data_IF_233004161311
#
_entry.id   IF_233004161311
#
_cell.length_a   1.000
_cell.length_b   1.000
_cell.length_c   1.000
_cell.angle_alpha   90.00
_cell.angle_beta   90.00
_cell.angle_gamma   90.00
#
_symmetry.space_group_name_H-M   'P 1'
#
loop_
_entity.id
_entity.type
_entity.pdbx_description
1 polymer ?
#
# COMPACT_ATOMS: atom_id res chain seq x y z
N UNK A 1 26.71 -0.39 -11.06
CA UNK A 1 25.71 1.29 -11.53
C UNK A 1 25.48 0.81 -9.49
N UNK A 2 25.66 1.81 -9.35
CA UNK A 2 25.35 2.31 -7.27
C UNK A 2 24.18 2.44 -7.86
N UNK A 3 23.37 2.17 -6.42
CA UNK A 3 21.92 2.09 -6.57
C UNK A 3 21.39 3.22 -5.69
N UNK A 4 21.24 4.46 -6.64
CA UNK A 4 21.03 5.92 -6.68
C UNK A 4 19.47 6.27 -5.90
N UNK A 5 18.47 4.92 -6.20
CA UNK A 5 17.11 4.98 -5.95
C UNK A 5 17.06 4.84 -3.59
N UNK A 6 17.96 3.61 -3.57
CA UNK A 6 17.77 3.68 -2.45
C UNK A 6 18.29 4.26 -1.28
N UNK A 7 19.26 5.52 -1.49
CA UNK A 7 19.55 6.41 -0.76
C UNK A 7 18.55 7.58 -1.03
N UNK A 8 17.75 7.68 -2.43
CA UNK A 8 16.67 9.03 -2.32
C UNK A 8 15.72 8.65 -1.54
N UNK A 9 15.61 6.92 -1.35
CA UNK A 9 14.08 6.55 -0.30
C UNK A 9 14.47 6.78 0.90
N UNK A 10 15.93 6.94 1.69
CA UNK A 10 16.28 6.87 2.73
C UNK A 10 16.64 8.39 3.37
N UNK A 11 17.12 8.99 2.14
CA UNK A 11 16.71 10.34 2.64
C UNK A 11 15.28 11.30 2.67
N UNK A 12 14.98 11.19 2.10
CA UNK A 12 13.19 11.33 2.03
C UNK A 12 12.17 10.73 3.45
N UNK A 13 12.73 9.55 3.78
CA UNK A 13 12.13 9.06 5.51
C UNK A 13 13.06 9.76 6.45
N UNK A 14 14.19 10.29 6.40
CA UNK A 14 14.89 10.69 7.46
C UNK A 14 14.45 12.56 7.13
N UNK A 15 14.22 12.92 6.26
CA UNK A 15 13.34 14.16 6.17
C UNK A 15 12.05 14.53 6.97
N UNK A 16 11.88 13.59 6.22
CA UNK A 16 9.96 13.23 7.25
C UNK A 16 9.88 12.87 8.93
N UNK A 17 10.72 12.39 8.88
CA UNK A 17 10.90 11.73 10.55
C UNK A 17 11.27 13.36 11.17
N UNK A 18 12.61 14.16 10.82
CA UNK A 18 12.91 15.04 11.41
C UNK A 18 11.82 16.37 11.17
N UNK A 19 10.78 16.37 10.68
CA UNK A 19 9.74 17.31 10.15
C UNK A 19 8.73 17.42 11.57
N UNK A 20 8.22 15.69 11.66
CA UNK A 20 7.31 15.59 12.49
C UNK A 20 8.19 15.81 14.49
N UNK A 21 9.12 15.83 14.52
CA UNK A 21 10.18 15.91 15.51
C UNK A 21 10.15 17.54 15.56
N UNK A 22 10.61 18.29 14.31
CA UNK A 22 10.57 19.52 14.75
C UNK A 22 8.74 19.92 15.29
N UNK A 23 7.88 19.33 14.56
CA UNK A 23 6.80 19.65 14.97
C UNK A 23 6.31 19.75 16.19
N UNK A 24 6.60 18.42 17.04
CA UNK A 24 6.35 17.87 18.43
C UNK A 24 7.31 19.36 19.38
N UNK A 25 8.70 19.34 18.99
CA UNK A 25 9.15 20.17 19.43
C UNK A 25 8.88 22.01 19.72
N UNK A 26 7.91 22.01 18.43
CA UNK A 26 7.50 23.60 18.66
C UNK A 26 6.63 23.78 19.82
N UNK A 27 5.46 22.39 19.83
CA UNK A 27 4.41 22.43 20.84
C UNK A 27 4.13 22.78 22.18
N UNK A 28 5.33 23.41 22.73
CA UNK A 28 5.25 24.29 23.84
C UNK A 28 5.13 25.63 23.38
N UNK A 29 5.75 26.10 22.30
CA UNK A 29 6.16 27.47 22.22
C UNK A 29 5.08 27.69 21.55
N UNK A 30 4.34 26.82 20.59
CA UNK A 30 2.25 26.98 19.68
C UNK A 30 1.50 27.28 20.87
N UNK A 31 1.76 26.55 22.01
CA UNK A 31 0.89 26.82 23.22
C UNK A 31 0.73 27.97 24.15
N UNK A 32 1.91 28.30 23.99
CA UNK A 32 2.50 29.74 24.92
C UNK A 32 2.07 31.23 24.27
N UNK A 33 1.94 31.06 22.87
CA UNK A 33 1.28 31.98 22.01
C UNK A 33 0.36 33.01 22.48
N UNK A 34 -0.73 32.40 23.30
CA UNK A 34 -1.75 33.36 23.66
C UNK A 34 -1.18 34.44 24.80
N UNK A 35 -0.08 34.01 25.76
CA UNK A 35 0.84 35.23 26.24
C UNK A 35 1.03 36.37 25.93
N UNK A 36 1.07 36.36 24.56
CA UNK A 36 1.66 37.33 23.64
C UNK A 36 0.41 38.32 23.30
N UNK A 37 -0.83 37.40 23.41
CA UNK A 37 -1.84 38.75 22.99
C UNK A 37 -2.57 39.95 24.03
N UNK A 38 -3.10 40.51 23.62
CA UNK A 38 -3.90 41.53 24.88
C UNK A 38 -4.53 40.82 25.69
N UNK A 39 -4.41 41.05 26.88
CA UNK A 39 -5.26 40.78 28.11
C UNK A 39 -6.69 41.55 28.41
N UNK A 40 -6.69 42.63 27.49
CA UNK A 40 -7.25 43.28 27.91
C UNK A 40 -9.12 42.96 27.32
N UNK A 41 -10.26 43.27 27.96
CA UNK A 41 -11.67 42.80 27.76
C UNK A 41 -11.86 43.14 26.21
N UNK A 42 -11.75 44.38 26.07
CA UNK A 42 -11.84 45.07 24.94
C UNK A 42 -11.25 45.39 24.02
N UNK A 43 -10.29 44.78 23.38
CA UNK A 43 -9.11 45.01 22.81
C UNK A 43 -9.55 43.59 21.78
N UNK A 44 -9.86 44.74 19.75
CA UNK A 44 -9.58 43.82 19.48
C UNK A 44 -8.09 43.52 18.29
N UNK A 45 -7.86 42.37 17.81
CA UNK A 45 -6.51 42.36 17.79
C UNK A 45 -6.60 42.55 15.59
N UNK A 46 -6.24 43.21 15.51
CA UNK A 46 -6.48 43.43 13.92
C UNK A 46 -5.29 42.40 13.56
N UNK A 47 -5.54 40.67 13.07
CA UNK A 47 -4.48 39.85 12.46
C UNK A 47 -4.59 40.38 10.85
N UNK A 48 -3.63 40.34 10.14
CA UNK A 48 -3.36 40.89 8.72
C UNK A 48 -4.79 40.96 7.81
N UNK A 49 -5.23 42.54 8.10
CA UNK A 49 -6.70 43.63 7.88
C UNK A 49 -7.98 42.64 8.23
N UNK A 50 -8.04 41.42 8.90
CA UNK A 50 -8.73 40.92 9.72
C UNK A 50 -8.91 41.07 11.08
N UNK A 51 -10.51 41.89 11.78
CA UNK A 51 -10.24 42.12 13.56
C UNK A 51 -10.79 41.09 14.01
N UNK A 52 -10.17 40.20 14.53
CA UNK A 52 -10.56 39.00 15.32
C UNK A 52 -10.69 39.49 16.63
N UNK A 53 -12.58 39.50 17.34
CA UNK A 53 -12.72 39.89 18.61
C UNK A 53 -12.87 38.66 19.63
N UNK A 54 -13.33 38.87 20.39
CA UNK A 54 -13.00 38.19 21.88
C UNK A 54 -14.25 36.70 21.96
N UNK A 55 -14.88 36.25 20.80
CA UNK A 55 -15.29 35.25 20.67
C UNK A 55 -16.54 34.74 21.40
N UNK A 56 -16.70 36.01 22.72
CA UNK A 56 -17.73 35.61 23.85
C UNK A 56 -17.02 35.43 24.92
N UNK A 57 -15.40 34.97 24.64
CA UNK A 57 -14.54 35.08 26.14
C UNK A 57 -14.21 36.54 26.23
N UNK A 58 -13.74 36.19 28.00
CA UNK A 58 -13.59 37.63 28.53
C UNK A 58 -12.66 38.27 27.96
N UNK A 59 -11.42 37.82 27.17
CA UNK A 59 -10.34 38.55 26.70
C UNK A 59 -9.91 37.64 25.67
N UNK A 60 -9.03 37.98 24.60
CA UNK A 60 -8.71 37.74 22.96
C UNK A 60 -7.62 36.57 23.61
N UNK A 61 -6.88 36.92 25.03
CA UNK A 61 -6.16 35.82 24.74
C UNK A 61 -6.30 34.67 25.47
N UNK A 62 -7.24 34.65 26.67
CA UNK A 62 -8.57 33.57 27.00
C UNK A 62 -8.78 32.53 25.74
N UNK A 63 -9.60 33.07 25.14
CA UNK A 63 -9.92 32.83 23.67
C UNK A 63 -9.00 31.73 22.86
N UNK A 64 -7.79 32.18 22.45
CA UNK A 64 -6.79 31.74 22.03
C UNK A 64 -6.17 30.50 23.10
N UNK A 65 -6.01 31.13 24.32
CA UNK A 65 -5.59 29.61 25.19
C UNK A 65 -6.65 28.65 24.84
N UNK A 66 -7.46 28.88 25.19
CA UNK A 66 -8.68 27.59 25.18
C UNK A 66 -8.86 26.85 24.24
N UNK A 67 -8.73 27.88 22.88
CA UNK A 67 -8.52 27.20 20.92
C UNK A 67 -7.28 26.48 21.33
N UNK A 68 -5.98 26.80 21.84
CA UNK A 68 -4.55 26.20 21.21
C UNK A 68 -5.28 24.99 22.51
N UNK A 69 -5.51 24.98 23.70
CA UNK A 69 -5.58 24.21 24.31
C UNK A 69 -6.04 22.81 24.13
N UNK A 70 -6.95 22.75 22.63
CA UNK A 70 -7.88 22.36 21.86
C UNK A 70 -7.00 21.66 20.20
N UNK A 71 -6.19 22.82 20.03
CA UNK A 71 -5.65 22.37 18.38
C UNK A 71 -4.64 21.92 19.15
N UNK A 72 -3.83 21.88 20.21
CA UNK A 72 -2.60 21.46 20.02
C UNK A 72 -2.68 19.77 20.53
N UNK A 73 -3.12 19.25 21.39
CA UNK A 73 -3.97 18.17 21.45
C UNK A 73 -4.23 17.21 20.43
N UNK A 74 -5.09 18.13 19.46
CA UNK A 74 -5.51 17.21 18.14
C UNK A 74 -4.15 16.82 17.34
N UNK A 75 -3.10 17.73 17.12
CA UNK A 75 -2.53 17.85 16.29
C UNK A 75 -1.36 17.13 16.24
N UNK A 76 -1.13 17.19 17.48
CA UNK A 76 -0.53 15.75 17.84
C UNK A 76 -0.68 14.60 17.88
N UNK A 77 -1.86 14.17 17.78
CA UNK A 77 -2.76 12.57 17.62
C UNK A 77 -2.18 12.71 16.93
N UNK A 78 -2.88 14.01 15.25
CA UNK A 78 -2.75 13.42 13.96
C UNK A 78 -1.11 12.63 13.68
N UNK A 79 0.07 13.84 14.06
CA UNK A 79 1.30 13.40 14.02
C UNK A 79 1.27 11.83 14.32
N UNK A 80 1.00 11.83 15.84
CA UNK A 80 1.31 10.57 16.11
C UNK A 80 0.33 9.37 15.27
N UNK A 81 -0.83 9.99 15.20
CA UNK A 81 -1.70 8.70 14.04
C UNK A 81 -0.33 8.71 12.64
N UNK A 82 -0.17 9.30 11.77
CA UNK A 82 0.89 9.38 10.79
C UNK A 82 1.93 8.73 11.11
N UNK A 83 2.55 8.87 12.47
CA UNK A 83 4.08 8.23 12.58
C UNK A 83 3.64 6.73 12.84
N UNK A 84 2.23 6.29 13.94
CA UNK A 84 2.11 5.48 14.35
C UNK A 84 1.93 3.90 12.89
N UNK A 85 2.79 2.83 13.14
CA UNK A 85 2.97 1.76 12.21
C UNK A 85 1.83 0.60 12.58
N UNK A 86 1.93 0.66 14.11
CA UNK A 86 0.86 -0.11 14.99
C UNK A 86 -0.83 -0.61 14.56
N UNK A 87 -1.29 -1.83 14.28
CA UNK A 87 -2.14 -1.94 14.42
C UNK A 87 -3.27 -1.28 15.25
N UNK A 88 -2.44 -1.56 16.70
CA UNK A 88 -3.69 -0.15 17.76
C UNK A 88 -3.86 1.24 17.55
N UNK A 89 -3.46 1.54 16.58
CA UNK A 89 -3.42 3.09 15.65
C UNK A 89 -4.95 3.49 15.57
N UNK A 90 -6.04 2.90 15.32
CA UNK A 90 -7.53 3.06 14.83
C UNK A 90 -8.13 3.69 16.37
N UNK A 91 -7.09 3.26 17.82
CA UNK A 91 -7.59 3.81 18.82
C UNK A 91 -7.52 5.36 18.87
N UNK A 92 -6.02 5.79 18.50
CA UNK A 92 -5.80 7.34 18.41
C UNK A 92 -7.21 7.83 17.45
N UNK A 93 -8.01 7.66 16.80
CA UNK A 93 -8.90 8.02 15.92
C UNK A 93 -10.20 8.59 16.91
N UNK A 94 -10.42 8.01 18.12
CA UNK A 94 -11.35 8.50 19.02
C UNK A 94 -11.10 10.08 19.76
N UNK A 95 -9.68 10.02 19.87
CA UNK A 95 -9.53 10.69 20.84
C UNK A 95 -9.10 12.44 19.39
N UNK A 96 -8.91 11.84 18.68
CA UNK A 96 -9.12 12.79 17.19
C UNK A 96 -10.50 13.60 16.64
N UNK A 97 -11.45 12.73 16.59
CA UNK A 97 -12.68 12.75 16.48
C UNK A 97 -13.04 13.43 18.14
N UNK A 98 -12.88 13.49 18.91
CA UNK A 98 -13.12 13.93 20.11
C UNK A 98 -12.60 15.44 20.25
N UNK A 99 -11.25 15.68 20.01
CA UNK A 99 -10.52 17.01 19.84
C UNK A 99 -11.27 17.80 18.94
N UNK A 100 -11.55 17.43 17.39
CA UNK A 100 -12.00 17.83 16.69
C UNK A 100 -13.61 18.25 17.17
N UNK A 101 -14.23 17.29 17.52
CA UNK A 101 -15.54 18.05 17.90
C UNK A 101 -15.96 19.18 18.39
N UNK A 102 -15.13 19.15 19.58
CA UNK A 102 -14.81 19.64 20.99
C UNK A 102 -13.96 21.28 20.04
N UNK A 103 -13.47 21.30 18.94
CA UNK A 103 -12.83 22.57 18.32
C UNK A 103 -14.24 23.23 17.59
N UNK A 104 -15.42 22.12 16.87
CA UNK A 104 -16.61 22.71 16.09
C UNK A 104 -17.20 23.40 16.65
N UNK A 105 -17.55 22.90 18.10
CA UNK A 105 -18.41 23.08 19.05
C UNK A 105 -17.56 24.63 19.41
N UNK A 106 -16.67 25.35 19.84
CA UNK A 106 -16.62 26.89 19.42
C UNK A 106 -16.64 27.64 19.04
N UNK A 107 -16.73 26.64 17.57
CA UNK A 107 -16.87 27.50 16.01
C UNK A 107 -18.66 27.76 15.99
N UNK A 108 -18.96 26.81 16.59
CA UNK A 108 -20.86 27.06 16.53
C UNK A 108 -21.15 27.33 17.35
N UNK A 109 -20.90 27.77 18.41
CA UNK A 109 -21.25 28.33 19.57
C UNK A 109 -20.96 30.12 19.47
N UNK A 110 -21.99 30.37 19.25
CA UNK A 110 -22.26 32.25 18.62
C UNK A 110 -23.45 32.49 19.95
N UNK A 111 -23.86 31.18 20.56
CA UNK A 111 -25.05 31.66 21.38
C UNK A 111 -24.66 31.03 23.06
N UNK A 112 -24.49 32.34 23.81
CA UNK A 112 -24.02 32.03 25.42
C UNK A 112 -24.68 30.55 26.02
N UNK A 113 -25.18 29.54 25.42
CA UNK A 113 -25.89 28.56 26.38
C UNK A 113 -25.19 27.31 25.34
N UNK A 114 -23.98 26.46 26.70
CA UNK A 114 -22.97 26.01 25.74
C UNK A 114 -23.85 24.45 26.64
N UNK A 115 -25.23 24.55 26.87
CA UNK A 115 -25.55 23.10 27.56
C UNK A 115 -26.57 22.84 26.54
N UNK A 116 -27.01 22.06 25.85
CA UNK A 116 -27.50 20.35 26.31
C UNK A 116 -27.68 20.04 24.76
N UNK A 117 -27.49 21.00 23.66
CA UNK A 117 -28.52 20.43 22.20
C UNK A 117 -27.53 19.86 21.16
N UNK A 118 -26.40 19.94 21.69
CA UNK A 118 -25.04 19.79 20.48
C UNK A 118 -24.72 18.54 20.01
N UNK A 119 -25.06 17.44 21.24
CA UNK A 119 -25.19 15.77 21.12
C UNK A 119 -25.95 15.24 19.92
N UNK A 120 -26.67 16.25 19.44
CA UNK A 120 -27.07 15.22 17.70
C UNK A 120 -26.55 15.69 16.62
N UNK A 121 -25.25 16.78 16.80
CA UNK A 121 -24.94 17.17 16.03
C UNK A 121 -23.53 16.37 15.95
N UNK A 122 -23.12 16.15 17.22
CA UNK A 122 -21.72 15.37 17.24
C UNK A 122 -21.53 14.36 16.29
N UNK A 123 -22.87 13.60 15.76
CA UNK A 123 -22.78 12.01 15.19
C UNK A 123 -22.45 12.01 14.15
N UNK A 124 -23.16 13.10 13.28
CA UNK A 124 -23.01 13.53 11.73
C UNK A 124 -21.79 14.05 11.31
N UNK A 125 -21.21 15.02 12.30
CA UNK A 125 -19.86 15.58 12.35
C UNK A 125 -18.60 14.39 12.39
N UNK A 126 -18.97 13.39 13.60
CA UNK A 126 -17.84 12.35 13.93
C UNK A 126 -17.82 11.34 12.53
N UNK A 127 -19.01 10.71 11.69
CA UNK A 127 -19.77 10.40 11.12
C UNK A 127 -18.71 11.04 9.55
N UNK A 128 -18.45 12.23 9.39
CA UNK A 128 -17.75 12.85 8.67
C UNK A 128 -16.16 12.64 8.56
N UNK A 129 -15.31 13.10 9.88
CA UNK A 129 -14.09 13.28 10.22
C UNK A 129 -13.60 12.18 10.21
N UNK A 130 -14.14 11.06 10.72
CA UNK A 130 -13.13 9.52 10.89
C UNK A 130 -12.82 9.31 9.60
N UNK A 131 -14.23 9.43 8.49
CA UNK A 131 -13.85 8.53 7.39
C UNK A 131 -12.38 9.44 6.37
N UNK A 132 -12.56 10.70 6.33
CA UNK A 132 -11.59 11.88 5.82
C UNK A 132 -10.48 11.67 6.68
N UNK A 133 -10.33 11.11 8.19
CA UNK A 133 -8.84 11.12 8.23
C UNK A 133 -8.80 9.55 7.56
N UNK A 134 -9.16 8.54 7.73
CA UNK A 134 -8.98 7.29 7.90
C UNK A 134 -8.55 7.06 6.13
N UNK A 135 -9.35 8.05 4.98
CA UNK A 135 -8.69 8.67 3.39
C UNK A 135 -7.54 9.20 3.67
N UNK A 136 -6.77 10.24 4.58
CA UNK A 136 -6.14 10.52 3.92
C UNK A 136 -5.23 9.40 4.80
N UNK A 137 -5.02 8.54 5.57
CA UNK A 137 -3.84 7.56 5.84
C UNK A 137 -4.12 6.56 4.72
N UNK A 138 -5.50 5.95 3.58
CA UNK A 138 -4.69 5.21 2.88
C UNK A 138 -4.19 5.73 1.96
N UNK A 139 -4.32 6.88 1.84
CA UNK A 139 -4.02 7.62 0.63
C UNK A 139 -2.51 8.37 0.93
N UNK A 140 -1.73 8.25 1.93
CA UNK A 140 -0.25 8.21 2.95
C UNK A 140 0.12 7.13 2.64
N UNK A 141 -0.51 6.68 3.22
CA UNK A 141 0.08 4.60 3.48
C UNK A 141 0.54 4.11 2.01
N UNK A 142 -0.45 4.02 1.04
CA UNK A 142 -0.19 3.58 -0.30
C UNK A 142 1.12 4.51 -0.49
N UNK A 143 1.43 6.05 -0.48
CA UNK A 143 2.43 6.15 -0.96
C UNK A 143 3.73 5.84 -0.37
N UNK A 144 3.49 5.89 1.44
CA UNK A 144 4.69 5.76 1.79
C UNK A 144 5.60 4.56 2.83
N UNK A 145 4.11 3.60 3.21
CA UNK A 145 4.38 2.12 3.37
C UNK A 145 4.15 0.89 2.55
N UNK A 146 3.59 0.96 1.41
CA UNK A 146 3.95 -0.05 0.80
C UNK A 146 5.11 0.51 -0.19
N UNK A 147 6.30 0.78 0.50
CA UNK A 147 7.24 0.70 -0.23
C UNK A 147 7.62 -0.72 -1.50
N UNK A 148 7.22 -1.52 -1.13
CA UNK A 148 6.31 -2.47 -2.40
C UNK A 148 5.48 -1.53 -3.37
N UNK A 149 5.88 -0.62 -3.92
CA UNK A 149 5.12 -0.39 -5.55
C UNK A 149 4.68 -1.02 -5.71
N UNK A 150 2.52 -0.74 -6.08
CA UNK A 150 1.90 -1.78 -6.49
C UNK A 150 2.52 -2.13 -8.21
N UNK A 151 3.31 -0.89 -8.85
CA UNK A 151 3.70 -1.43 -10.04
C UNK A 151 5.17 -2.45 -9.59
N UNK A 152 5.67 -2.27 -8.52
CA UNK A 152 7.14 -3.13 -8.64
C UNK A 152 6.37 -4.17 -8.25
N UNK A 153 5.57 -4.75 -7.19
CA UNK A 153 4.42 -6.19 -7.33
C UNK A 153 3.94 -6.65 -8.62
N UNK A 154 3.58 -5.52 -8.89
CA UNK A 154 3.13 -6.02 -10.63
C UNK A 154 4.09 -6.29 -11.90
N UNK A 155 5.28 -5.81 -11.68
CA UNK A 155 6.21 -5.96 -12.22
C UNK A 155 6.85 -7.50 -12.18
N UNK A 156 6.86 -7.85 -10.20
CA UNK A 156 7.25 -8.97 -9.92
C UNK A 156 6.41 -10.53 -10.26
N UNK A 157 5.03 -9.98 -10.38
CA UNK A 157 4.08 -10.69 -10.67
C UNK A 157 4.11 -10.82 -12.26
N UNK A 158 4.34 -9.97 -13.14
CA UNK A 158 4.99 -10.30 -14.84
C UNK A 158 6.26 -11.44 -14.19
N UNK A 159 7.03 -10.78 -13.81
CA UNK A 159 8.20 -11.69 -13.86
C UNK A 159 8.12 -12.54 -13.89
N UNK A 160 7.43 -12.98 -12.87
CA UNK A 160 7.23 -14.91 -12.32
C UNK A 160 6.34 -15.59 -13.29
N UNK A 161 5.26 -14.64 -13.97
CA UNK A 161 3.99 -15.28 -14.70
C UNK A 161 4.68 -15.73 -16.29
N UNK A 162 5.97 -14.71 -16.68
CA UNK A 162 6.88 -14.88 -17.86
C UNK A 162 8.16 -16.23 -17.06
N UNK A 163 8.73 -16.21 -16.18
CA UNK A 163 9.11 -17.12 -16.22
C UNK A 163 8.65 -18.80 -16.42
N UNK A 164 7.58 -18.53 -15.46
CA UNK A 164 6.47 -19.85 -15.60
C UNK A 164 6.25 -20.50 -16.63
N UNK A 165 5.66 -19.59 -17.91
CA UNK A 165 5.31 -20.08 -19.44
C UNK A 165 6.57 -20.20 -19.77
N UNK A 166 7.69 -19.28 -19.56
CA UNK A 166 9.39 -20.06 -20.22
C UNK A 166 9.51 -21.75 -19.66
N UNK A 167 9.35 -21.88 -18.90
CA UNK A 167 9.15 -23.43 -17.40
C UNK A 167 8.50 -24.29 -18.35
N UNK A 168 7.31 -23.61 -19.07
CA UNK A 168 6.10 -24.60 -19.51
C UNK A 168 6.85 -25.30 -20.79
N UNK A 169 6.75 -24.23 -21.54
CA UNK A 169 7.55 -24.15 -23.25
C UNK A 169 8.58 -25.02 -22.76
N UNK A 170 9.65 -24.77 -22.12
CA UNK A 170 10.87 -25.77 -21.77
C UNK A 170 10.57 -27.18 -21.99
N UNK A 171 9.98 -27.40 -20.91
CA UNK A 171 9.45 -28.67 -20.42
C UNK A 171 8.67 -29.20 -21.62
N UNK A 172 7.56 -28.86 -22.07
CA UNK A 172 6.91 -29.07 -23.88
C UNK A 172 8.08 -29.47 -24.69
N UNK A 173 8.72 -28.41 -25.09
CA UNK A 173 9.98 -28.78 -25.84
C UNK A 173 10.77 -29.89 -25.79
N UNK A 174 11.85 -30.18 -24.49
CA UNK A 174 12.00 -31.18 -23.97
C UNK A 174 11.01 -32.54 -24.19
N UNK A 175 10.28 -32.39 -23.86
CA UNK A 175 8.88 -33.68 -23.81
C UNK A 175 8.76 -33.95 -25.64
N UNK A 176 8.78 -33.14 -26.48
CA UNK A 176 8.71 -33.31 -28.07
C UNK A 176 10.10 -33.93 -28.60
N UNK A 177 10.95 -33.32 -28.07
CA UNK A 177 12.74 -33.90 -28.60
C UNK A 177 12.80 -35.09 -28.12
N UNK A 178 12.40 -35.62 -26.62
CA UNK A 178 12.33 -36.80 -26.33
C UNK A 178 11.35 -37.87 -27.43
N UNK A 179 10.33 -37.72 -27.10
CA UNK A 179 9.84 -38.61 -28.01
C UNK A 179 10.07 -38.21 -29.73
N UNK A 180 10.45 -37.72 -29.96
CA UNK A 180 11.39 -37.38 -31.48
C UNK A 180 12.28 -38.89 -31.61
N UNK A 181 12.88 -38.54 -30.52
CA UNK A 181 14.36 -39.54 -30.28
C UNK A 181 13.96 -40.75 -29.30
N UNK A 182 12.98 -41.09 -29.46
CA UNK A 182 12.72 -42.72 -29.22
C UNK A 182 12.03 -43.03 -30.74
N UNK A 183 10.96 -42.12 -31.16
CA UNK A 183 10.36 -42.69 -32.59
C UNK A 183 11.09 -42.69 -33.79
N UNK A 184 12.61 -41.66 -33.73
CA UNK A 184 13.96 -41.99 -34.66
C UNK A 184 14.58 -43.32 -34.08
N UNK A 185 14.86 -43.49 -32.79
CA UNK A 185 15.34 -44.74 -32.26
C UNK A 185 14.38 -46.67 -32.98
N UNK A 186 13.33 -46.24 -32.65
CA UNK A 186 12.20 -47.51 -33.12
C UNK A 186 11.95 -47.35 -34.20
N UNK A 187 12.40 -46.35 -34.68
CA UNK A 187 11.94 -46.48 -36.54
C UNK A 187 13.76 -47.43 -37.31
N UNK A 188 14.60 -46.62 -36.47
CA UNK A 188 15.57 -47.34 -36.78
C UNK A 188 15.77 -49.15 -36.76
N UNK A 189 15.33 -49.04 -35.25
CA UNK A 189 15.18 -50.53 -34.73
C UNK A 189 14.02 -51.29 -35.89
N UNK A 190 13.35 -50.69 -36.21
CA UNK A 190 12.26 -51.64 -37.26
C UNK A 190 12.89 -51.60 -38.70
N UNK A 191 13.78 -50.96 -39.27
CA UNK A 191 14.25 -50.83 -40.52
C UNK A 191 14.90 -52.30 -40.45
N UNK A 192 16.16 -52.12 -39.03
CA UNK A 192 16.92 -53.23 -39.42
C UNK A 192 16.31 -54.77 -38.88
N UNK A 193 15.31 -54.38 -38.00
CA UNK A 193 14.37 -55.75 -38.34
C UNK A 193 14.02 -56.05 -39.39
N UNK A 194 13.97 -54.87 -40.27
CA UNK A 194 12.73 -55.62 -41.29
C UNK A 194 14.03 -55.94 -42.48
N UNK A 195 14.88 -55.28 -42.69
CA UNK A 195 16.12 -55.16 -43.15
C UNK A 195 16.70 -56.66 -43.30
N UNK A 196 16.95 -57.41 -41.95
CA UNK A 196 17.00 -58.72 -41.18
C UNK A 196 16.03 -59.45 -41.89
N UNK A 197 14.83 -59.75 -41.98
CA UNK A 197 13.94 -60.03 -42.32
C UNK A 197 14.30 -60.52 -44.02
N UNK A 198 14.44 -59.29 -44.82
CA UNK A 198 14.12 -59.30 -45.92
C UNK A 198 15.45 -59.89 -46.69
N UNK A 199 16.20 -59.91 -45.75
CA UNK A 199 18.06 -60.34 -46.51
C UNK A 199 17.57 -61.20 -47.39
N UNK A 200 18.09 -61.01 -48.29
CA UNK A 200 18.65 -62.28 -49.62
C UNK A 200 18.29 -63.36 -48.66
N UNK A 201 19.68 -63.81 -48.16
CA UNK A 201 19.43 -65.19 -47.72
C UNK A 201 18.29 -65.69 -46.18
N UNK A 202 17.59 -65.16 -45.83
CA UNK A 202 16.38 -65.36 -45.40
C UNK A 202 14.98 -65.49 -45.96
N UNK A 203 14.97 -64.73 -47.13
CA UNK A 203 13.97 -65.10 -48.04
C UNK A 203 14.18 -66.25 -48.93
N UNK A 204 15.33 -66.42 -49.38
CA UNK A 204 16.01 -67.55 -50.26
C UNK A 204 15.47 -68.43 -49.63
N UNK A 205 15.31 -68.79 -47.96
CA UNK A 205 15.20 -70.02 -47.05
C UNK A 205 14.03 -70.28 -47.44
N UNK A 206 13.43 -69.14 -46.95
CA UNK A 206 11.49 -69.15 -47.52
C UNK A 206 11.15 -69.71 -48.49
N UNK A 207 11.37 -68.91 -49.92
CA UNK A 207 11.08 -69.28 -51.07
C UNK A 207 11.67 -70.89 -51.26
N UNK A 208 12.85 -71.06 -51.04
CA UNK A 208 13.15 -72.83 -51.47
C UNK A 208 12.33 -73.54 -50.44
N UNK A 209 12.34 -73.25 -48.77
CA UNK A 209 11.02 -73.89 -48.22
C UNK A 209 9.61 -74.17 -48.80
N UNK A 210 8.97 -73.09 -48.98
CA UNK A 210 7.58 -73.06 -49.75
C UNK A 210 7.40 -73.52 -51.53
N UNK A 211 8.55 -73.73 -52.31
CA UNK A 211 8.95 -74.19 -53.11
C UNK A 211 8.85 -75.73 -52.93
N UNK A 212 9.58 -76.07 -51.86
CA UNK A 212 9.60 -77.92 -51.40
C UNK A 212 8.16 -78.11 -50.78
N UNK A 213 7.42 -77.33 -50.28
CA UNK A 213 5.93 -78.04 -50.20
C UNK A 213 5.07 -78.33 -51.09
N UNK A 214 5.24 -77.19 -52.47
CA UNK A 214 4.47 -77.17 -53.14
C UNK A 214 4.45 -78.09 -53.92
N UNK A 215 5.84 -78.75 -54.40
CA UNK A 215 6.41 -79.68 -54.98
C UNK A 215 5.74 -80.98 -54.55
N UNK A 216 5.70 -81.39 -53.72
CA UNK A 216 4.78 -82.37 -52.04
C UNK A 216 3.54 -82.29 -52.28
N UNK A 217 2.69 -81.89 -53.44
CA UNK A 217 1.13 -82.11 -53.41
C UNK A 217 0.98 -81.84 -54.65
#
# INVERSE_FOLDING_TARGET
>A
MINNSTSKKAKTKIILESIFVFFIAVSPFLYKFYDYLPKEPNETISLLGYTIDNGGFHSVSVYFWFLFSKIIPLYLMIIWFFSSKNWWYHIIIIPIAMYAFQLFEVFSDSDDIIDTENIWWVIPICMVVIPIVYFIRIKLYDRYVHGIDIEAMEKELHILKEKQKLKKETKEFKTEQLSEEEDIYKKYSWSEIINRKLSTRSLEKYFRSFGNTLNNW
#
